data_IF_120854345492
#
_entry.id   IF_120854345492
#
_cell.length_a   1.000
_cell.length_b   1.000
_cell.length_c   1.000
_cell.angle_alpha   90.00
_cell.angle_beta   90.00
_cell.angle_gamma   90.00
#
_symmetry.space_group_name_H-M   'P 1'
#
loop_
_entity.id
_entity.type
_entity.pdbx_description
1 polymer ?
#
# COMPACT_ATOMS: atom_id res chain seq x y z
N UNK A 1 -13.26 -20.99 6.45
CA UNK A 1 -12.76 -19.94 7.37
C UNK A 1 -11.15 -19.82 6.92
N UNK A 2 -10.50 -20.41 7.44
CA UNK A 2 -8.71 -20.50 7.43
C UNK A 2 -8.61 -19.79 6.06
N UNK A 3 -8.91 -20.70 5.21
CA UNK A 3 -8.32 -20.98 3.63
C UNK A 3 -8.29 -19.41 2.90
N UNK A 4 -9.81 -18.91 3.63
CA UNK A 4 -10.06 -17.72 2.57
C UNK A 4 -9.51 -16.45 3.32
N UNK A 5 -9.42 -16.74 4.82
CA UNK A 5 -8.73 -15.55 5.32
C UNK A 5 -7.58 -15.40 4.91
N UNK A 6 -6.39 -16.50 5.15
CA UNK A 6 -5.38 -16.59 4.86
C UNK A 6 -4.86 -16.26 3.49
N UNK A 7 -5.50 -16.58 2.22
CA UNK A 7 -5.16 -15.70 0.89
C UNK A 7 -5.41 -14.16 1.34
N UNK A 8 -7.08 -13.95 1.45
CA UNK A 8 -6.89 -12.32 1.62
C UNK A 8 -5.96 -11.56 2.49
N UNK A 9 -5.15 -12.12 3.50
CA UNK A 9 -4.18 -11.39 4.54
C UNK A 9 -2.67 -11.16 3.75
N UNK A 10 -2.74 -12.68 3.15
CA UNK A 10 -1.79 -13.01 1.96
C UNK A 10 -1.34 -11.69 0.97
N UNK A 11 -2.64 -11.25 0.86
CA UNK A 11 -2.58 -9.90 -0.59
C UNK A 11 -2.49 -8.94 -0.31
N UNK A 12 -3.19 -8.84 1.09
CA UNK A 12 -2.90 -7.25 1.82
C UNK A 12 -1.90 -7.24 2.28
N UNK A 13 -0.71 -8.36 2.36
CA UNK A 13 0.69 -7.97 2.76
C UNK A 13 1.38 -7.95 1.66
N UNK A 14 1.00 -8.25 0.81
CA UNK A 14 1.42 -8.39 -0.90
C UNK A 14 1.45 -7.09 -1.01
N UNK A 15 0.50 -6.30 -1.50
CA UNK A 15 -0.04 -4.84 -1.33
C UNK A 15 0.79 -4.45 -0.83
N UNK A 16 1.01 -3.90 0.44
CA UNK A 16 1.75 -3.38 1.46
C UNK A 16 3.47 -4.00 1.02
N UNK A 17 3.92 -4.56 0.64
CA UNK A 17 4.98 -4.37 -0.38
C UNK A 17 5.43 -4.16 -1.20
N UNK A 18 4.18 -3.99 -2.13
CA UNK A 18 4.25 -3.22 -3.36
C UNK A 18 4.35 -1.96 -3.17
N UNK A 19 3.53 -1.16 -2.23
CA UNK A 19 3.46 0.36 -1.88
C UNK A 19 4.72 0.28 -1.28
N UNK A 20 6.00 -0.33 -0.62
CA UNK A 20 6.92 -0.22 0.00
C UNK A 20 7.48 -0.03 -1.12
N UNK A 21 7.54 -0.78 -2.53
CA UNK A 21 8.54 -0.83 -3.65
C UNK A 21 8.32 0.54 -4.27
N UNK A 22 6.95 0.80 -4.44
CA UNK A 22 7.00 1.94 -5.07
C UNK A 22 7.48 3.15 -4.79
N UNK A 23 7.68 3.19 -3.13
CA UNK A 23 8.31 4.51 -2.31
C UNK A 23 9.42 4.41 -2.52
N UNK A 24 10.47 3.31 -2.34
CA UNK A 24 11.95 3.04 -2.60
C UNK A 24 12.00 3.01 -4.11
N UNK A 25 11.19 2.82 -5.60
CA UNK A 25 11.71 3.22 -6.71
C UNK A 25 11.52 4.91 -6.95
N UNK A 26 10.60 5.48 -5.77
CA UNK A 26 10.54 6.98 -6.26
C UNK A 26 11.96 7.62 -6.30
N UNK A 27 13.01 7.07 -5.15
CA UNK A 27 14.11 7.56 -5.01
C UNK A 27 15.49 7.47 -5.66
N UNK A 28 15.11 6.88 -6.74
CA UNK A 28 15.41 6.49 -8.17
C UNK A 28 14.29 6.85 -9.23
N UNK A 29 14.97 7.55 -10.21
CA UNK A 29 13.95 8.13 -11.08
C UNK A 29 14.06 7.09 -12.64
N UNK A 30 15.43 6.49 -12.79
CA UNK A 30 15.19 5.51 -14.01
C UNK A 30 14.53 4.31 -13.48
N UNK A 31 14.25 3.99 -12.03
CA UNK A 31 13.64 2.59 -11.67
C UNK A 31 11.90 3.29 -11.64
N UNK A 32 11.56 4.36 -11.36
CA UNK A 32 10.26 4.79 -11.44
C UNK A 32 9.79 4.86 -13.09
N UNK A 33 10.66 5.23 -13.99
CA UNK A 33 10.24 5.73 -15.20
C UNK A 33 10.41 4.10 -16.23
N UNK A 34 10.60 3.24 -15.50
CA UNK A 34 11.09 1.91 -16.40
C UNK A 34 9.28 0.92 -16.14
N UNK A 35 9.22 0.47 -17.45
CA UNK A 35 7.35 -0.24 -17.69
C UNK A 35 7.00 -1.32 -16.39
N UNK A 36 8.46 -1.47 -15.47
CA UNK A 36 7.72 -2.35 -14.60
C UNK A 36 7.34 -1.25 -13.37
N UNK A 37 8.31 0.14 -13.21
CA UNK A 37 8.22 1.29 -12.50
C UNK A 37 6.32 2.18 -12.57
N UNK A 38 6.52 2.10 -13.45
CA UNK A 38 4.56 2.43 -14.35
C UNK A 38 3.73 1.21 -13.49
N UNK A 39 3.96 0.41 -14.32
CA UNK A 39 3.17 -1.03 -14.23
C UNK A 39 2.70 -0.78 -12.11
N UNK A 40 3.69 -0.81 -11.07
CA UNK A 40 3.70 -0.78 -9.98
C UNK A 40 2.96 0.83 -9.96
N UNK A 41 3.42 1.54 -10.52
CA UNK A 41 2.40 2.78 -10.00
C UNK A 41 0.94 2.58 -10.31
N UNK A 42 0.54 1.99 -11.66
CA UNK A 42 -0.81 2.24 -11.65
C UNK A 42 -1.54 1.28 -10.73
N UNK A 43 -0.81 0.82 -9.78
CA UNK A 43 -1.74 -0.12 -9.08
C UNK A 43 -1.26 0.68 -7.21
N UNK A 44 -0.67 0.89 -7.53
CA UNK A 44 -0.50 2.14 -6.26
C UNK A 44 -1.00 3.23 -6.33
N UNK A 45 -1.31 4.06 -7.44
CA UNK A 45 -1.24 5.41 -7.04
C UNK A 45 -3.03 5.31 -7.02
N UNK A 46 -3.84 4.46 -7.28
CA UNK A 46 -5.50 5.13 -6.98
C UNK A 46 -5.67 5.41 -5.53
N UNK A 47 -4.66 3.60 -4.71
CA UNK A 47 -4.78 3.89 -2.87
C UNK A 47 -4.04 4.79 -2.81
N UNK A 48 -2.92 5.78 -3.19
CA UNK A 48 -2.09 6.25 -2.35
C UNK A 48 -2.92 8.05 -2.48
N UNK A 49 -3.25 8.38 -3.65
CA UNK A 49 -3.82 9.20 -3.68
C UNK A 49 -5.13 10.09 -3.12
N UNK A 50 -6.37 9.38 -2.22
CA UNK A 50 -6.56 10.09 -1.14
C UNK A 50 -5.56 10.41 -0.04
N UNK A 51 -4.72 9.43 0.45
CA UNK A 51 -4.14 10.02 1.05
C UNK A 51 -3.00 11.06 1.40
N UNK A 52 -2.26 11.87 -0.42
CA UNK A 52 -2.33 12.80 -0.47
C UNK A 52 -2.71 13.69 -0.41
N UNK A 53 -4.28 13.50 -0.63
CA UNK A 53 -5.36 14.91 -0.64
C UNK A 53 -5.44 15.36 0.83
N UNK A 54 -5.38 14.25 1.97
CA UNK A 54 -5.63 14.54 2.99
C UNK A 54 -4.72 15.14 4.14
N UNK A 55 -3.16 14.55 3.37
CA UNK A 55 -1.88 14.68 4.19
C UNK A 55 -0.97 15.34 3.50
N UNK A 56 -0.81 16.87 3.93
CA UNK A 56 -0.30 17.10 3.09
C UNK A 56 1.95 17.32 3.33
N UNK A 57 2.45 17.27 2.18
CA UNK A 57 3.58 16.90 1.97
C UNK A 57 4.49 18.00 3.00
N UNK A 58 5.10 16.88 4.11
CA UNK A 58 6.19 17.67 4.92
C UNK A 58 7.64 17.98 3.97
N UNK A 59 7.51 19.52 3.72
CA UNK A 59 8.08 20.22 3.26
C UNK A 59 8.60 18.95 1.49
N UNK A 60 9.82 18.59 1.30
CA UNK A 60 10.20 17.69 0.07
C UNK A 60 9.65 16.13 -0.20
N UNK A 61 8.97 15.49 1.00
CA UNK A 61 8.93 14.47 1.93
C UNK A 61 7.46 13.86 1.99
N UNK A 62 7.45 13.17 1.34
CA UNK A 62 5.78 12.47 0.64
C UNK A 62 5.43 12.09 1.97
N UNK A 63 5.12 11.76 3.26
CA UNK A 63 4.63 11.21 4.32
C UNK A 63 3.27 10.35 4.34
N UNK A 64 2.50 10.88 2.89
CA UNK A 64 1.29 9.93 2.83
C UNK A 64 1.14 8.34 2.83
N UNK A 65 2.46 7.86 2.05
CA UNK A 65 2.54 6.15 2.19
C UNK A 65 2.92 5.48 3.39
N UNK A 66 3.21 6.05 4.47
CA UNK A 66 3.69 6.29 6.03
C UNK A 66 2.32 5.58 6.37
N UNK A 67 1.26 6.32 6.03
CA UNK A 67 0.03 6.75 6.88
C UNK A 67 -1.03 5.56 6.18
N UNK A 68 -0.66 5.37 4.82
CA UNK A 68 -1.16 4.43 4.05
C UNK A 68 -0.97 2.91 4.27
N UNK A 69 0.18 2.71 4.83
CA UNK A 69 0.64 1.35 5.16
C UNK A 69 0.05 1.36 6.66
N UNK A 70 -0.21 2.01 7.22
CA UNK A 70 -0.93 1.83 8.22
C UNK A 70 -1.75 1.46 8.11
N UNK A 71 -3.06 2.27 7.53
CA UNK A 71 -4.55 2.25 7.10
C UNK A 71 -4.40 0.36 6.45
N UNK A 72 -3.45 0.14 5.53
CA UNK A 72 -3.20 -1.41 5.30
C UNK A 72 -3.27 -2.58 6.29
N UNK A 73 -2.28 -1.96 7.32
CA UNK A 73 -2.19 -2.72 8.71
C UNK A 73 -3.77 -3.44 9.24
N UNK A 74 -4.64 -2.03 9.81
CA UNK A 74 -5.81 -1.71 10.58
C UNK A 74 -6.76 -2.50 9.33
N UNK A 75 -6.77 -2.69 8.23
CA UNK A 75 -7.95 -3.47 7.20
C UNK A 75 -7.43 -4.85 7.42
N UNK A 76 -6.01 -4.92 7.33
CA UNK A 76 -5.38 -7.07 7.70
C UNK A 76 -6.05 -7.03 9.28
N UNK A 77 -5.83 -6.30 10.35
CA UNK A 77 -6.54 -6.89 11.34
C UNK A 77 -8.33 -7.20 11.77
N UNK A 78 -8.42 -5.58 10.90
CA UNK A 78 -10.43 -5.84 10.75
C UNK A 78 -10.46 -7.17 9.79
N UNK A 79 -9.96 -7.63 9.06
CA UNK A 79 -10.49 -8.39 8.04
C UNK A 79 -10.41 -9.68 9.30
N UNK A 80 -9.18 -10.09 9.77
CA UNK A 80 -9.47 -11.23 10.89
C UNK A 80 -9.82 -11.11 12.02
N UNK A 81 -10.36 -9.65 12.38
CA UNK A 81 -11.43 -9.80 13.41
C UNK A 81 -12.99 -10.10 12.90
N UNK A 82 -12.83 -9.82 11.33
CA UNK A 82 -13.92 -10.72 10.96
C UNK A 82 -14.65 -11.64 10.84
N UNK A 83 -13.64 -11.90 10.55
CA UNK A 83 -13.37 -13.52 9.99
C UNK A 83 -13.52 -14.21 11.53
N UNK A 84 -13.14 -14.07 12.76
CA UNK A 84 -13.58 -14.46 13.96
C UNK A 84 -14.83 -14.10 14.88
N UNK A 85 -15.57 -13.67 13.96
CA UNK A 85 -16.80 -13.75 14.68
C UNK A 85 -17.74 -14.84 14.17
N UNK A 86 -17.31 -15.41 13.02
CA UNK A 86 -18.50 -16.40 12.15
C UNK A 86 -17.82 -17.97 12.61
#
# INVERSE_FOLDING_TARGET
>A
MGMIEGIIIQLLYLYSWVVIAYILMSWFPNARESSIGQFIGSIVEPYLAPFRKIIPPLGMIDISPIVAIIALRFATYGVSAIFSMF
#
